data_IF_449840915497
#
_entry.id   IF_449840915497
#
_cell.length_a   1.000
_cell.length_b   1.000
_cell.length_c   1.000
_cell.angle_alpha   90.00
_cell.angle_beta   90.00
_cell.angle_gamma   90.00
#
_symmetry.space_group_name_H-M   'P 1'
#
loop_
_entity.id
_entity.type
_entity.pdbx_description
1 polymer ?
#
# COMPACT_ATOMS: atom_id res chain seq x y z
N UNK A 1 -18.34 6.29 20.22
CA UNK A 1 -19.03 6.98 18.45
C UNK A 1 -18.31 5.43 17.57
N UNK A 2 -19.21 5.13 16.53
CA UNK A 2 -19.26 4.95 15.80
C UNK A 2 -18.72 5.38 14.34
N UNK A 3 -17.66 4.99 13.52
CA UNK A 3 -17.63 5.63 12.27
C UNK A 3 -17.87 4.33 11.05
N UNK A 4 -18.23 4.88 10.25
CA UNK A 4 -18.83 3.50 8.89
C UNK A 4 -18.44 4.19 7.63
N UNK A 5 -17.82 3.74 6.71
CA UNK A 5 -17.08 3.57 5.43
C UNK A 5 -18.25 3.97 4.61
N UNK A 6 -18.62 4.68 3.36
CA UNK A 6 -19.93 4.82 2.67
C UNK A 6 -20.26 3.80 1.70
N UNK A 7 -19.41 2.49 1.45
CA UNK A 7 -19.96 1.45 0.42
C UNK A 7 -19.37 1.95 -0.39
N UNK A 8 -18.54 2.41 -0.76
CA UNK A 8 -18.06 2.39 -2.39
C UNK A 8 -17.30 1.71 -2.91
N UNK A 9 -17.23 0.37 -2.35
CA UNK A 9 -16.39 -0.73 -2.60
C UNK A 9 -15.47 -0.72 -1.94
N UNK A 10 -14.51 -2.31 -1.83
CA UNK A 10 -13.54 -2.77 -0.73
C UNK A 10 -12.50 -1.68 -1.10
N UNK A 11 -11.39 -1.17 -1.88
CA UNK A 11 -10.52 -0.71 -2.03
C UNK A 11 -11.00 0.78 -1.63
N UNK A 12 -11.70 1.16 -2.14
CA UNK A 12 -12.41 2.97 -1.71
C UNK A 12 -12.43 2.72 0.09
N UNK A 13 -13.50 1.93 0.51
CA UNK A 13 -13.48 1.74 2.17
C UNK A 13 -12.53 1.59 2.66
N UNK A 14 -11.61 0.64 2.13
CA UNK A 14 -10.42 0.43 3.23
C UNK A 14 -9.59 1.70 3.11
N UNK A 15 -8.96 2.37 1.43
CA UNK A 15 -8.84 3.67 2.02
C UNK A 15 -9.09 4.66 3.26
N UNK A 16 -10.27 4.79 2.67
CA UNK A 16 -11.45 5.63 3.55
C UNK A 16 -11.24 5.41 4.99
N UNK A 17 -11.40 3.96 5.64
CA UNK A 17 -11.62 3.49 6.61
C UNK A 17 -9.25 4.08 7.69
N UNK A 18 -8.91 3.55 6.68
CA UNK A 18 -7.53 4.27 7.05
C UNK A 18 -7.18 6.07 7.08
N UNK A 19 -7.97 6.39 6.24
CA UNK A 19 -8.27 7.90 6.04
C UNK A 19 -8.97 8.60 7.85
N UNK A 20 -9.53 7.70 8.26
CA UNK A 20 -10.78 7.94 9.32
C UNK A 20 -9.65 7.75 10.67
N UNK A 21 -8.92 6.37 10.47
CA UNK A 21 -7.85 6.09 11.68
C UNK A 21 -6.79 6.59 11.91
N UNK A 22 -6.32 7.71 11.05
CA UNK A 22 -5.22 8.18 10.74
C UNK A 22 -5.39 9.81 11.18
N UNK A 23 -7.11 10.58 10.87
CA UNK A 23 -7.54 11.48 11.22
C UNK A 23 -7.61 11.61 12.66
N UNK A 24 -8.20 10.54 13.09
CA UNK A 24 -8.41 10.25 14.56
C UNK A 24 -7.30 10.61 15.52
N UNK A 25 -6.19 9.38 14.83
CA UNK A 25 -4.97 9.49 15.82
C UNK A 25 -4.19 11.17 15.81
N UNK A 26 -4.11 12.01 14.54
CA UNK A 26 -3.75 13.07 14.39
C UNK A 26 -4.69 14.12 15.75
N UNK A 27 -5.85 13.56 15.45
CA UNK A 27 -6.73 14.21 16.81
C UNK A 27 -6.29 14.36 18.03
N UNK A 28 -5.34 13.04 18.24
CA UNK A 28 -4.80 12.29 20.03
C UNK A 28 -6.07 10.79 20.61
N UNK A 29 -6.38 10.78 19.42
CA UNK A 29 -7.21 9.02 19.81
C UNK A 29 -6.02 8.57 20.06
N UNK A 30 -5.87 7.78 21.64
CA UNK A 30 -5.12 6.54 21.33
C UNK A 30 -5.37 5.44 21.68
N UNK A 31 -6.71 5.13 21.16
CA UNK A 31 -7.35 3.87 21.00
C UNK A 31 -8.25 3.60 20.38
N UNK A 32 -8.44 2.96 19.60
CA UNK A 32 -9.80 2.62 18.75
C UNK A 32 -9.83 0.94 17.70
N UNK A 33 -10.95 0.40 17.21
CA UNK A 33 -10.84 -0.65 17.10
C UNK A 33 -11.09 -0.68 15.20
N UNK A 34 -10.66 -1.03 14.51
CA UNK A 34 -11.08 -1.21 12.87
C UNK A 34 -11.54 -2.92 12.84
N UNK A 35 -13.03 -2.80 12.37
CA UNK A 35 -13.65 -3.89 12.31
C UNK A 35 -13.99 -4.66 10.87
N UNK A 36 -13.47 -5.09 10.14
CA UNK A 36 -14.12 -5.40 8.62
C UNK A 36 -15.68 -5.97 8.74
N UNK A 37 -16.10 -5.89 7.82
CA UNK A 37 -17.67 -6.19 7.64
C UNK A 37 -17.98 -6.06 6.14
N UNK A 38 -17.22 -7.06 5.61
CA UNK A 38 -16.98 -7.81 3.91
C UNK A 38 -16.13 -6.34 3.43
N UNK A 39 -16.91 -5.60 2.58
CA UNK A 39 -16.58 -4.83 1.67
C UNK A 39 -16.32 -3.16 2.99
N UNK A 40 -16.54 -3.60 3.59
CA UNK A 40 -16.86 -2.15 4.81
C UNK A 40 -16.50 -2.07 6.10
N UNK A 41 -16.55 -1.18 6.88
CA UNK A 41 -15.51 -1.02 8.19
C UNK A 41 -16.47 -0.22 8.79
N UNK A 42 -16.15 -0.79 10.34
CA UNK A 42 -16.38 -0.27 11.62
C UNK A 42 -15.51 0.24 12.25
N UNK A 43 -15.42 1.60 12.88
CA UNK A 43 -14.46 2.25 13.24
C UNK A 43 -14.85 2.20 14.73
N UNK A 44 -14.71 2.11 15.93
CA UNK A 44 -15.12 1.85 17.30
C UNK A 44 -14.27 2.40 18.48
N UNK A 45 -14.10 3.98 18.22
CA UNK A 45 -13.63 5.20 19.09
C UNK A 45 -14.36 6.02 20.03
N UNK A 46 -13.75 5.93 21.24
CA UNK A 46 -13.87 7.30 21.70
C UNK A 46 -13.96 8.37 21.62
N UNK A 47 -14.74 9.00 20.48
CA UNK A 47 -14.31 10.28 19.70
C UNK A 47 -15.70 11.03 19.33
N UNK A 48 -15.61 12.42 18.91
CA UNK A 48 -16.69 13.13 18.32
C UNK A 48 -16.32 13.30 16.58
N UNK A 49 -17.18 13.92 16.05
CA UNK A 49 -16.82 14.03 14.95
C UNK A 49 -16.14 15.14 14.46
N UNK A 50 -16.45 16.25 15.42
CA UNK A 50 -15.59 17.14 15.68
C UNK A 50 -14.24 17.14 15.70
N UNK A 51 -13.77 15.95 16.58
CA UNK A 51 -12.46 15.36 16.48
C UNK A 51 -11.87 14.62 15.02
N UNK A 52 -12.81 13.66 14.60
CA UNK A 52 -12.42 13.81 13.47
C UNK A 52 -12.44 14.33 11.92
N UNK A 53 -13.09 16.06 12.28
CA UNK A 53 -13.11 16.90 11.50
C UNK A 53 -11.47 17.35 11.95
N UNK A 54 -11.24 17.92 12.69
CA UNK A 54 -9.84 18.79 13.32
C UNK A 54 -9.09 17.79 12.51
N UNK A 55 -8.79 16.27 13.31
CA UNK A 55 -7.65 15.60 12.23
C UNK A 55 -7.84 15.40 11.29
N UNK A 56 -8.92 14.89 10.35
CA UNK A 56 -8.64 15.34 8.96
C UNK A 56 -7.64 17.23 8.11
N UNK A 57 -8.25 18.17 9.16
CA UNK A 57 -7.76 19.60 8.85
C UNK A 57 -6.21 19.42 9.32
N UNK A 58 -5.88 18.92 10.13
CA UNK A 58 -4.50 18.99 10.33
C UNK A 58 -3.87 17.93 9.98
N UNK A 59 -3.83 16.89 9.43
CA UNK A 59 -3.60 15.94 8.15
C UNK A 59 -3.79 16.64 7.10
N UNK A 60 -4.49 16.73 6.53
CA UNK A 60 -4.61 17.56 4.56
C UNK A 60 -3.68 19.11 5.12
N UNK A 61 -3.03 19.71 6.38
CA UNK A 61 -2.09 20.60 6.23
C UNK A 61 -0.98 19.90 6.15
N UNK A 62 -0.70 19.09 6.70
CA UNK A 62 0.83 18.36 6.48
C UNK A 62 1.11 17.81 5.38
N UNK A 63 0.11 17.19 4.60
CA UNK A 63 0.04 16.15 3.29
C UNK A 63 0.36 18.05 2.25
N UNK A 64 -0.58 18.99 2.17
CA UNK A 64 -0.74 19.52 1.02
C UNK A 64 1.03 21.03 1.32
N UNK A 65 1.59 20.93 2.83
CA UNK A 65 2.83 21.33 3.01
C UNK A 65 4.13 20.20 2.73
N UNK A 66 3.42 18.99 2.83
CA UNK A 66 4.96 18.20 1.88
C UNK A 66 4.71 18.56 0.38
N UNK A 67 3.52 18.78 -0.20
CA UNK A 67 3.26 18.90 -1.61
C UNK A 67 3.98 20.01 -2.06
N UNK A 68 4.11 20.80 -1.78
CA UNK A 68 4.87 22.54 -1.70
C UNK A 68 5.90 22.20 -1.81
N UNK A 69 6.29 21.66 -0.43
CA UNK A 69 7.65 21.01 -0.31
C UNK A 69 9.00 20.80 -0.87
N UNK A 70 7.89 19.52 -1.55
CA UNK A 70 8.67 18.37 -2.60
C UNK A 70 8.37 18.99 -4.16
N UNK A 71 7.59 20.40 -3.86
CA UNK A 71 6.91 20.84 -5.36
C UNK A 71 8.43 21.85 -6.18
N UNK A 72 7.77 21.88 -7.78
CA UNK A 72 8.66 22.17 -8.49
C UNK A 72 7.75 22.52 -9.54
N UNK A 73 7.54 24.37 -10.05
CA UNK A 73 6.99 24.70 -10.80
C UNK A 73 7.37 24.73 -12.19
N UNK A 74 6.12 23.70 -13.43
CA UNK A 74 6.70 23.20 -14.32
C UNK A 74 6.10 23.85 -15.37
N UNK A 75 7.09 24.46 -15.98
CA UNK A 75 6.49 25.49 -16.98
C UNK A 75 5.82 24.51 -18.62
N UNK A 76 6.39 23.51 -18.91
CA UNK A 76 6.33 22.29 -19.47
C UNK A 76 4.59 22.03 -18.97
N UNK A 77 4.01 22.02 -17.98
CA UNK A 77 2.72 21.95 -17.40
C UNK A 77 1.91 22.86 -17.17
N UNK A 78 2.69 24.42 -17.66
CA UNK A 78 1.63 25.15 -17.64
C UNK A 78 1.86 26.44 -16.49
N UNK A 79 2.67 26.03 -15.46
CA UNK A 79 3.07 26.42 -14.54
C UNK A 79 2.32 25.68 -13.32
N UNK A 80 1.93 24.38 -13.50
CA UNK A 80 1.77 23.59 -12.45
C UNK A 80 2.77 23.58 -11.43
N UNK A 81 2.43 22.62 -9.88
CA UNK A 81 3.05 22.15 -8.89
C UNK A 81 3.20 20.74 -9.48
N UNK A 82 4.51 20.60 -9.45
CA UNK A 82 4.79 18.86 -9.90
C UNK A 82 5.97 18.23 -7.92
N UNK A 83 4.97 17.92 -7.71
CA UNK A 83 5.63 16.97 -6.28
C UNK A 83 5.68 15.19 -6.49
N UNK A 84 6.75 15.21 -6.11
CA UNK A 84 6.68 13.50 -5.35
C UNK A 84 6.24 12.77 -4.38
N UNK A 85 5.11 14.42 -3.99
CA UNK A 85 4.25 13.45 -3.36
C UNK A 85 3.10 12.49 -3.57
N UNK A 86 2.59 11.63 -2.73
CA UNK A 86 1.97 10.29 -3.00
C UNK A 86 0.39 10.82 -4.01
N UNK A 87 -0.23 11.49 -3.67
CA UNK A 87 -1.23 12.47 -4.01
C UNK A 87 -1.22 13.34 -5.30
N UNK A 88 0.30 13.37 -5.68
CA UNK A 88 0.75 14.21 -7.01
C UNK A 88 1.43 13.50 -7.86
N UNK A 89 2.45 13.42 -8.08
CA UNK A 89 3.02 12.56 -9.30
C UNK A 89 3.97 11.63 -8.80
N UNK A 90 4.14 10.98 -7.53
CA UNK A 90 4.46 10.40 -6.44
C UNK A 90 3.61 8.84 -6.92
N UNK A 91 2.68 9.11 -6.49
CA UNK A 91 1.78 7.65 -7.02
C UNK A 91 0.84 7.89 -8.36
N UNK A 92 0.33 9.23 -8.65
CA UNK A 92 -0.10 9.40 -10.15
C UNK A 92 0.44 9.75 -11.08
N UNK A 93 -0.11 8.22 -12.42
CA UNK A 93 0.60 8.59 -13.43
C UNK A 93 0.01 9.53 -14.34
N UNK A 94 -0.89 9.95 -14.36
CA UNK A 94 -1.65 10.88 -15.29
C UNK A 94 -1.70 12.74 -14.33
N UNK A 95 -0.74 13.25 -15.39
CA UNK A 95 -0.63 15.02 -14.92
C UNK A 95 -2.05 15.76 -14.63
N UNK A 96 -2.42 15.34 -15.55
CA UNK A 96 -4.27 16.16 -14.71
C UNK A 96 -4.46 15.78 -13.40
N UNK A 97 -3.98 14.98 -12.50
CA UNK A 97 -4.50 14.59 -11.11
C UNK A 97 -3.30 15.02 -10.47
N UNK A 98 -2.02 15.17 -10.89
CA UNK A 98 -1.10 16.34 -10.10
C UNK A 98 -1.42 17.60 -9.52
N UNK A 99 -1.91 17.91 -9.86
CA UNK A 99 -2.44 19.66 -9.37
C UNK A 99 -4.02 19.30 -8.79
N UNK A 100 -4.68 18.62 -9.44
CA UNK A 100 -6.32 18.52 -9.17
C UNK A 100 -6.69 17.64 -8.46
N UNK A 101 -6.02 16.84 -7.62
CA UNK A 101 -5.90 15.83 -6.41
C UNK A 101 -5.43 17.36 -5.50
N UNK A 102 -4.13 17.69 -5.27
CA UNK A 102 -3.71 18.64 -4.25
C UNK A 102 -4.70 20.08 -4.11
N UNK A 103 -5.67 20.59 -5.32
CA UNK A 103 -6.42 21.84 -5.67
C UNK A 103 -7.79 21.14 -4.94
N UNK A 104 -7.92 19.77 -4.78
CA UNK A 104 -9.67 19.36 -4.33
C UNK A 104 -9.16 19.23 -2.77
N UNK A 105 -8.28 18.87 -2.34
CA UNK A 105 -8.00 18.69 -0.98
C UNK A 105 -7.45 20.35 0.14
N UNK A 106 -7.51 21.06 -0.99
CA UNK A 106 -6.67 22.50 -0.13
C UNK A 106 -8.43 23.30 -0.52
N UNK A 107 -9.45 23.00 -1.30
CA UNK A 107 -10.75 23.43 -0.85
C UNK A 107 -11.22 23.15 -0.08
N UNK A 108 -11.36 21.83 0.46
CA UNK A 108 -12.09 20.60 1.46
C UNK A 108 -11.45 21.50 2.45
N UNK A 109 -10.33 21.27 2.53
CA UNK A 109 -9.84 22.13 4.26
C UNK A 109 -10.16 23.31 4.23
N UNK A 110 -10.16 24.44 3.40
CA UNK A 110 -10.59 25.81 3.47
C UNK A 110 -12.34 25.24 3.96
N UNK A 111 -13.06 24.45 3.44
CA UNK A 111 -14.14 24.36 4.28
C UNK A 111 -14.25 24.12 5.57
N UNK A 112 -13.39 23.10 5.87
CA UNK A 112 -13.24 22.44 7.52
C UNK A 112 -13.09 23.77 8.04
N UNK A 113 -11.97 24.70 8.00
CA UNK A 113 -11.82 25.37 8.68
C UNK A 113 -12.68 26.97 8.67
N UNK A 114 -13.10 26.99 7.69
CA UNK A 114 -14.61 27.56 7.71
C UNK A 114 -15.68 27.47 8.03
N UNK A 115 -15.99 26.40 8.54
CA UNK A 115 -17.44 25.47 8.90
C UNK A 115 -17.93 25.26 8.19
N UNK A 116 -17.44 25.60 6.68
CA UNK A 116 -18.52 25.72 5.51
C UNK A 116 -19.61 24.39 5.72
N UNK A 117 -20.38 23.87 5.30
CA UNK A 117 -21.30 22.85 4.84
C UNK A 117 -20.37 22.24 3.60
N UNK A 118 -20.09 20.62 3.82
CA UNK A 118 -19.92 19.71 2.78
C UNK A 118 -21.15 19.55 2.06
N UNK A 119 -20.84 19.68 0.56
CA UNK A 119 -22.03 18.60 -0.33
C UNK A 119 -22.33 17.84 -0.17
N UNK A 120 -23.71 17.23 -0.27
CA UNK A 120 -23.94 15.44 0.41
C UNK A 120 -24.11 14.87 -0.93
N UNK A 121 -23.71 15.46 -2.14
CA UNK A 121 -23.82 15.02 -3.03
C UNK A 121 -22.64 14.72 -3.57
N UNK A 122 -22.71 13.52 -4.26
CA UNK A 122 -21.31 12.82 -4.75
C UNK A 122 -21.17 13.56 -5.87
N UNK A 123 -19.67 14.32 -5.95
CA UNK A 123 -19.45 15.43 -7.03
C UNK A 123 -18.09 15.72 -7.51
N UNK A 124 -17.10 14.78 -6.95
CA UNK A 124 -16.25 14.47 -7.18
C UNK A 124 -15.67 13.07 -7.27
N UNK A 125 -14.94 13.13 -8.74
CA UNK A 125 -14.59 11.57 -9.35
C UNK A 125 -13.45 11.03 -8.86
N UNK A 126 -13.54 10.02 -8.44
CA UNK A 126 -12.15 8.85 -8.32
C UNK A 126 -11.24 8.93 -8.91
N UNK A 127 -10.57 9.22 -8.82
CA UNK A 127 -9.00 8.50 -9.75
C UNK A 127 -9.00 7.31 -9.72
N UNK A 128 -8.58 6.76 -10.79
CA UNK A 128 -7.93 5.33 -11.24
C UNK A 128 -6.72 4.90 -10.52
N UNK A 129 -6.47 5.52 -9.50
CA UNK A 129 -5.29 5.48 -8.26
C UNK A 129 -5.78 4.99 -6.90
N UNK A 130 -7.32 5.61 -6.88
CA UNK A 130 -7.69 5.07 -5.50
C UNK A 130 -8.99 3.67 -6.41
N UNK A 131 -9.26 3.84 -7.36
CA UNK A 131 -10.35 2.59 -7.71
C UNK A 131 -9.56 1.98 -9.14
N UNK A 132 -8.58 1.57 -8.84
CA UNK A 132 -8.42 0.60 -10.47
C UNK A 132 -9.32 -0.40 -10.54
N UNK A 133 -10.46 -0.54 -10.51
CA UNK A 133 -11.70 -1.23 -10.67
C UNK A 133 -12.53 -0.22 -11.59
N UNK A 134 -12.68 0.87 -11.48
CA UNK A 134 -13.29 1.48 -12.32
C UNK A 134 -12.70 1.78 -14.15
N UNK A 135 -11.66 1.40 -14.07
CA UNK A 135 -10.94 1.18 -15.49
C UNK A 135 -11.65 0.53 -16.49
N UNK A 136 -11.68 0.52 -17.98
CA UNK A 136 -12.65 -0.04 -18.63
C UNK A 136 -12.62 -1.52 -18.84
N UNK A 137 -11.43 -1.97 -18.43
CA UNK A 137 -11.39 -3.59 -18.27
C UNK A 137 -11.45 -4.50 -16.87
N UNK A 138 -11.98 -4.03 -15.85
CA UNK A 138 -11.95 -4.73 -14.50
C UNK A 138 -13.41 -4.95 -14.53
N UNK A 139 -14.19 -4.38 -15.03
CA UNK A 139 -15.79 -4.16 -14.53
C UNK A 139 -16.32 -5.63 -14.85
N UNK A 140 -16.05 -6.20 -15.91
CA UNK A 140 -16.15 -7.28 -16.40
C UNK A 140 -16.37 -8.89 -15.10
N UNK A 141 -14.57 -8.60 -14.79
CA UNK A 141 -14.47 -9.87 -13.95
C UNK A 141 -14.96 -10.09 -12.24
N UNK A 142 -15.70 -8.48 -11.84
CA UNK A 142 -15.52 -8.41 -10.68
C UNK A 142 -17.12 -7.75 -10.39
N UNK A 143 -17.70 -7.79 -11.52
CA UNK A 143 -19.59 -7.75 -11.19
C UNK A 143 -19.96 -6.23 -11.36
N UNK A 144 -18.96 -5.28 -11.72
CA UNK A 144 -19.38 -4.08 -11.41
C UNK A 144 -19.99 -3.74 -12.64
N UNK A 145 -21.04 -3.18 -13.00
CA UNK A 145 -22.44 -2.84 -13.96
C UNK A 145 -21.93 -1.31 -14.27
N UNK A 146 -20.60 -1.27 -15.46
CA UNK A 146 -20.99 -0.45 -16.26
C UNK A 146 -19.19 0.62 -15.78
N UNK A 147 -18.68 1.44 -16.83
CA UNK A 147 -17.29 1.81 -16.52
C UNK A 147 -17.64 3.43 -16.17
N UNK A 148 -18.63 4.09 -15.64
CA UNK A 148 -19.42 4.95 -14.75
C UNK A 148 -18.36 5.80 -13.69
N UNK A 149 -17.71 6.85 -13.73
CA UNK A 149 -16.98 7.64 -12.83
C UNK A 149 -17.40 7.04 -11.58
N UNK A 150 -16.92 6.29 -10.40
CA UNK A 150 -17.50 6.15 -9.41
C UNK A 150 -17.16 7.79 -8.46
N UNK A 151 -18.20 8.73 -8.07
CA UNK A 151 -18.74 9.74 -7.60
C UNK A 151 -18.53 9.55 -5.84
N UNK A 152 -17.80 10.52 -5.57
CA UNK A 152 -17.70 10.46 -4.08
C UNK A 152 -17.71 11.68 -3.12
N UNK A 153 -18.27 11.72 -1.78
CA UNK A 153 -18.49 13.05 -1.35
C UNK A 153 -17.22 13.81 -1.11
N UNK A 154 -17.33 15.16 -0.95
CA UNK A 154 -15.39 15.77 -0.39
C UNK A 154 -14.84 15.26 1.16
N UNK A 155 -15.67 14.76 2.22
CA UNK A 155 -15.02 14.58 3.44
C UNK A 155 -14.31 12.81 2.19
N UNK A 156 -15.02 12.22 1.72
CA UNK A 156 -14.69 10.82 1.62
C UNK A 156 -13.82 10.85 0.90
N UNK A 157 -13.52 11.97 -0.20
CA UNK A 157 -12.32 11.83 -0.96
C UNK A 157 -11.34 12.31 -0.28
N UNK A 158 -11.17 12.65 1.04
CA UNK A 158 -9.98 13.76 2.05
C UNK A 158 -9.87 12.44 2.00
N UNK A 159 -10.31 11.76 3.08
CA UNK A 159 -10.00 10.07 4.04
C UNK A 159 -9.59 9.17 2.79
N UNK A 160 -9.83 9.19 2.09
CA UNK A 160 -9.40 8.18 0.90
C UNK A 160 -8.16 8.57 0.66
N UNK A 161 -7.77 9.71 0.14
CA UNK A 161 -6.40 10.29 -0.06
C UNK A 161 -5.26 10.13 1.15
N UNK A 162 -5.80 10.63 2.36
CA UNK A 162 -5.05 10.50 3.68
C UNK A 162 -4.96 9.16 3.95
N UNK A 163 -5.63 7.96 3.92
CA UNK A 163 -5.82 6.18 3.79
C UNK A 163 -4.43 5.75 3.13
N UNK A 164 -4.71 6.79 1.49
CA UNK A 164 -3.70 5.98 0.78
C UNK A 164 -2.65 6.83 0.87
N UNK A 165 -2.39 8.13 1.52
CA UNK A 165 -0.91 8.44 1.54
C UNK A 165 -0.31 7.76 2.51
N UNK A 166 -1.01 7.26 3.96
CA UNK A 166 -0.11 6.51 5.22
C UNK A 166 -0.20 5.38 4.82
N UNK A 167 -0.97 4.38 4.29
CA UNK A 167 -1.16 3.00 4.51
C UNK A 167 -0.93 2.43 3.14
N UNK A 168 -1.08 3.23 1.96
CA UNK A 168 -0.51 2.31 0.58
C UNK A 168 0.58 2.67 0.25
N UNK A 169 1.45 1.50 0.63
CA UNK A 169 2.69 1.49 0.13
C UNK A 169 2.90 1.33 -1.41
N UNK A 170 3.72 1.89 -1.86
CA UNK A 170 3.53 1.99 -3.43
C UNK A 170 5.11 1.70 -4.07
N UNK A 171 5.99 1.16 -5.20
CA UNK A 171 6.79 0.95 -5.74
C UNK A 171 6.37 1.93 -7.54
N UNK A 172 7.08 3.16 -7.66
CA UNK A 172 7.45 3.56 -8.61
C UNK A 172 8.39 3.32 -10.33
N UNK A 173 8.31 1.83 -10.48
CA UNK A 173 9.41 1.57 -11.34
C UNK A 173 8.75 2.04 -12.38
N UNK A 174 10.28 2.42 -13.49
CA UNK A 174 10.28 3.28 -14.76
C UNK A 174 11.15 2.47 -15.81
N UNK A 175 11.10 1.88 -16.61
CA UNK A 175 11.86 1.44 -17.95
C UNK A 175 11.86 2.31 -18.90
N UNK A 176 12.68 1.84 -20.12
CA UNK A 176 12.46 3.40 -21.08
C UNK A 176 11.70 3.76 -21.92
N UNK A 177 10.61 2.30 -22.02
CA UNK A 177 9.02 2.79 -22.67
C UNK A 177 8.28 3.03 -21.97
N UNK A 178 8.20 2.46 -20.43
CA UNK A 178 6.84 2.76 -19.40
C UNK A 178 7.18 2.94 -17.66
N UNK A 179 6.25 3.07 -17.29
CA UNK A 179 6.17 3.56 -15.97
C UNK A 179 4.90 2.73 -14.93
N UNK A 180 5.53 1.85 -14.41
CA UNK A 180 4.84 0.64 -13.82
C UNK A 180 4.51 1.75 -12.12
N UNK A 181 3.71 1.94 -11.36
CA UNK A 181 2.70 2.15 -10.50
C UNK A 181 2.48 0.83 -9.61
N UNK A 182 3.21 0.46 -9.04
CA UNK A 182 2.86 -0.98 -8.15
C UNK A 182 2.51 -0.46 -6.61
N UNK A 183 0.70 -1.03 -6.53
CA UNK A 183 0.24 -0.35 -5.51
C UNK A 183 -0.21 -1.26 -4.50
N UNK A 184 0.13 -1.65 -3.30
CA UNK A 184 -0.26 -2.44 -1.94
C UNK A 184 -1.09 -2.01 -1.48
N UNK A 185 -2.28 -2.36 -0.82
CA UNK A 185 -3.28 -1.95 0.50
C UNK A 185 -3.31 -2.95 0.89
N UNK A 186 -2.88 -3.01 1.92
CA UNK A 186 -3.15 -4.35 3.20
C UNK A 186 -4.44 -3.91 3.89
N UNK A 187 -5.14 -5.09 3.64
CA UNK A 187 -6.41 -5.40 4.28
C UNK A 187 -6.66 -6.27 5.52
N UNK A 188 -7.52 -5.98 6.94
CA UNK A 188 -7.53 -6.87 7.80
C UNK A 188 -8.79 -7.36 7.49
N UNK A 189 -8.43 -8.45 7.79
CA UNK A 189 -9.91 -9.56 7.31
C UNK A 189 -10.58 -9.99 9.30
N UNK A 190 -9.77 -9.55 9.51
CA UNK A 190 -10.57 -9.79 11.28
C UNK A 190 -10.29 -8.33 12.07
N UNK A 191 -10.61 -8.46 13.35
CA UNK A 191 -11.29 -7.03 13.88
C UNK A 191 -9.31 -6.86 14.64
N UNK A 192 -9.26 -5.40 14.04
CA UNK A 192 -7.22 -5.17 14.45
C UNK A 192 -7.39 -3.69 15.71
N UNK A 193 -6.42 -3.40 16.67
CA UNK A 193 -6.81 -2.28 17.04
C UNK A 193 -5.64 -1.17 16.63
N UNK A 194 -5.58 -0.16 16.74
CA UNK A 194 -4.82 0.59 16.58
C UNK A 194 -3.16 0.80 16.38
N UNK A 195 -2.38 -0.42 17.47
CA UNK A 195 -1.45 -0.65 17.17
C UNK A 195 -1.51 -1.81 16.10
N UNK A 196 -1.85 -2.07 15.82
CA UNK A 196 -1.48 -3.48 14.78
C UNK A 196 -1.95 -2.54 13.51
N UNK A 197 -2.98 -1.30 13.20
CA UNK A 197 -3.14 -0.27 12.31
C UNK A 197 -1.57 0.73 11.98
N UNK A 198 -1.48 0.85 12.98
CA UNK A 198 0.12 1.39 12.90
C UNK A 198 1.27 0.94 12.62
N UNK A 199 1.49 -0.32 12.86
CA UNK A 199 2.36 -1.29 12.01
C UNK A 199 2.34 -1.72 10.74
N UNK A 200 0.59 -1.41 9.89
CA UNK A 200 0.30 -1.18 8.47
C UNK A 200 1.13 -0.09 7.96
N UNK A 201 1.19 1.44 8.50
CA UNK A 201 1.40 2.35 8.08
C UNK A 201 3.16 2.43 7.93
N UNK A 202 3.82 1.28 8.89
CA UNK A 202 5.60 0.83 8.99
C UNK A 202 5.97 0.39 8.12
N UNK A 203 5.09 -0.38 6.96
CA UNK A 203 5.41 -0.71 5.80
C UNK A 203 5.74 0.19 4.34
N UNK A 204 5.28 1.60 5.06
CA UNK A 204 5.70 2.46 3.81
C UNK A 204 6.99 3.54 4.62
N UNK A 205 7.60 3.17 5.38
CA UNK A 205 8.44 4.22 6.38
C UNK A 205 9.84 4.70 5.72
N UNK A 206 9.95 3.82 4.88
CA UNK A 206 11.85 3.87 4.65
C UNK A 206 12.29 4.54 3.28
N UNK A 207 11.89 3.49 2.15
CA UNK A 207 12.14 4.91 0.94
C UNK A 207 10.83 4.75 -0.02
N UNK A 208 10.96 6.28 -0.42
CA UNK A 208 9.78 6.19 -1.20
C UNK A 208 9.75 6.05 -2.50
N UNK A 209 11.12 5.89 -2.93
CA UNK A 209 11.23 6.27 -4.60
C UNK A 209 12.54 5.23 -4.53
N UNK A 210 12.32 4.27 -5.61
CA UNK A 210 13.20 3.33 -6.08
C UNK A 210 13.10 3.31 -7.62
N UNK A 211 13.83 4.70 -7.67
CA UNK A 211 14.11 4.85 -9.39
C UNK A 211 15.19 4.25 -10.01
N UNK A 212 14.57 3.03 -10.05
CA UNK A 212 15.83 2.06 -10.26
C UNK A 212 16.27 1.75 -11.68
N UNK A 213 16.45 2.82 -12.32
CA UNK A 213 17.40 2.75 -13.61
C UNK A 213 17.87 1.26 -13.85
N UNK A 214 17.17 0.53 -14.96
CA UNK A 214 17.60 -0.90 -15.14
C UNK A 214 17.16 -2.04 -14.83
N UNK A 215 16.26 -2.01 -13.17
CA UNK A 215 15.88 -3.03 -12.69
C UNK A 215 14.75 -3.49 -13.46
N UNK A 216 14.70 -4.23 -14.15
CA UNK A 216 13.44 -4.89 -15.23
C UNK A 216 13.20 -6.01 -13.97
N UNK A 217 13.55 -7.06 -13.26
CA UNK A 217 12.70 -8.11 -12.54
C UNK A 217 12.36 -6.90 -11.54
N UNK A 218 12.07 -6.36 -10.89
CA UNK A 218 11.05 -4.93 -10.15
C UNK A 218 9.75 -4.28 -11.68
N UNK A 219 9.71 -4.46 -12.71
CA UNK A 219 8.50 -4.83 -13.03
C UNK A 219 7.20 -5.70 -13.19
N UNK A 220 8.37 -6.81 -12.37
CA UNK A 220 6.86 -8.23 -11.77
C UNK A 220 6.97 -7.47 -10.11
N UNK A 221 5.29 -7.46 -9.78
CA UNK A 221 4.80 -7.01 -8.92
C UNK A 221 4.99 -7.81 -7.66
N UNK A 222 5.40 -9.04 -7.65
CA UNK A 222 5.46 -9.93 -6.94
C UNK A 222 7.11 -9.96 -6.34
N UNK A 223 7.74 -9.54 -7.16
CA UNK A 223 9.09 -9.49 -6.97
C UNK A 223 9.26 -8.05 -6.27
N UNK A 224 8.57 -7.01 -6.57
CA UNK A 224 8.54 -5.45 -6.26
C UNK A 224 8.23 -5.43 -4.62
N UNK A 225 7.02 -6.75 -4.37
CA UNK A 225 6.82 -6.83 -3.03
C UNK A 225 7.40 -7.11 -1.77
N UNK A 226 7.98 -8.07 -2.52
CA UNK A 226 9.16 -9.07 -1.59
C UNK A 226 10.25 -8.41 -1.15
N UNK A 227 11.15 -7.31 -2.16
CA UNK A 227 11.81 -6.42 -2.41
C UNK A 227 11.43 -5.31 -1.21
N UNK A 228 10.17 -4.51 -1.62
CA UNK A 228 9.56 -3.58 -0.81
C UNK A 228 9.92 -4.09 0.96
N UNK A 229 8.84 -4.72 1.14
CA UNK A 229 8.58 -5.52 2.44
C UNK A 229 10.36 -5.53 2.72
N UNK A 230 10.48 -6.53 2.49
CA UNK A 230 12.45 -6.82 3.37
C UNK A 230 12.57 -5.43 3.68
N UNK A 231 12.43 -4.41 3.11
CA UNK A 231 13.72 -3.33 2.92
C UNK A 231 12.81 -1.95 3.70
N UNK A 232 11.81 -2.14 3.96
CA UNK A 232 11.22 -0.84 4.44
C UNK A 232 10.16 -1.30 5.66
N UNK A 233 10.07 -2.10 6.29
CA UNK A 233 9.32 -2.77 7.27
C UNK A 233 10.53 -3.19 8.25
N UNK A 234 10.31 -2.24 10.02
CA UNK A 234 10.63 -2.78 10.88
C UNK A 234 10.41 -4.30 11.36
N UNK A 235 11.23 -4.82 12.01
CA UNK A 235 10.65 -6.11 12.88
C UNK A 235 9.67 -6.04 13.94
N UNK A 236 9.99 -4.57 14.83
CA UNK A 236 8.89 -4.44 15.18
C UNK A 236 7.59 -4.31 14.61
N UNK A 237 7.10 -3.95 13.91
CA UNK A 237 5.93 -4.06 12.89
C UNK A 237 5.70 -5.06 12.22
N UNK A 238 6.72 -6.40 12.20
CA UNK A 238 6.58 -7.25 11.74
C UNK A 238 5.70 -8.07 12.58
N UNK A 239 6.26 -8.25 13.72
CA UNK A 239 6.19 -8.83 15.17
C UNK A 239 4.96 -9.05 15.53
N UNK A 240 4.35 -7.26 15.35
CA UNK A 240 3.04 -7.10 15.86
C UNK A 240 2.34 -7.97 14.95
N UNK A 241 2.18 -7.64 13.40
CA UNK A 241 1.39 -8.27 12.82
C UNK A 241 1.36 -9.33 12.28
N UNK A 242 2.48 -10.12 13.41
CA UNK A 242 2.42 -11.75 12.88
C UNK A 242 1.24 -12.62 13.41
N UNK A 243 1.21 -13.34 12.47
CA UNK A 243 -0.03 -14.29 12.97
C UNK A 243 -1.56 -13.45 12.92
N UNK A 244 -1.78 -12.31 12.55
CA UNK A 244 -2.76 -11.65 12.21
C UNK A 244 -3.37 -12.20 10.75
N UNK A 245 -4.65 -11.69 10.72
CA UNK A 245 -5.35 -12.13 9.13
C UNK A 245 -4.76 -10.95 8.42
N UNK A 246 -4.40 -10.86 7.17
CA UNK A 246 -4.31 -9.68 6.55
C UNK A 246 -4.31 -10.53 4.91
N UNK A 247 -4.94 -9.63 3.77
CA UNK A 247 -4.86 -9.77 2.89
C UNK A 247 -4.10 -8.22 1.74
N UNK A 248 -3.73 -8.70 0.70
CA UNK A 248 -2.88 -7.40 0.34
C UNK A 248 -3.84 -7.39 -1.19
N UNK A 249 -4.48 -6.56 -1.15
CA UNK A 249 -5.05 -5.51 -2.72
C UNK A 249 -4.24 -5.40 -3.58
N UNK A 250 -3.99 -5.49 -4.38
CA UNK A 250 -2.65 -5.34 -5.44
C UNK A 250 -2.85 -5.16 -6.77
N UNK A 251 -2.75 -3.98 -7.45
CA UNK A 251 -2.68 -3.28 -8.66
C UNK A 251 -1.54 -2.26 -9.32
N UNK A 252 -1.24 -2.83 -10.23
CA UNK A 252 -0.05 -2.32 -11.63
C UNK A 252 -0.65 -0.82 -11.99
N UNK A 253 -0.49 0.24 -12.04
CA UNK A 253 -0.63 1.45 -13.14
C UNK A 253 0.09 1.37 -13.86
N UNK A 254 0.21 1.45 -15.21
CA UNK A 254 0.98 1.40 -16.19
C UNK A 254 0.81 2.42 -17.10
N UNK A 255 1.85 3.26 -17.86
CA UNK A 255 1.96 4.43 -18.59
C UNK A 255 2.75 3.76 -19.78
N UNK A 256 2.11 4.20 -20.63
CA UNK A 256 3.19 4.37 -22.14
C UNK A 256 2.45 5.10 -22.98
N UNK A 257 3.85 6.31 -23.08
CA UNK A 257 3.27 7.41 -23.76
C UNK A 257 1.95 8.38 -22.98
N UNK A 258 1.16 8.61 -23.48
CA UNK A 258 0.10 9.21 -22.82
C UNK A 258 -0.98 8.17 -22.16
N UNK A 259 -0.84 6.74 -22.77
CA UNK A 259 -2.47 6.18 -21.93
C UNK A 259 -1.78 5.63 -20.87
N UNK A 260 -2.79 5.38 -20.12
CA UNK A 260 -2.53 4.79 -18.80
C UNK A 260 -3.84 3.90 -18.56
N UNK A 261 -3.21 2.82 -17.79
CA UNK A 261 -4.06 1.49 -17.52
C UNK A 261 -3.57 0.78 -16.38
N UNK A 262 -4.64 0.06 -15.94
CA UNK A 262 -4.57 -0.97 -15.05
C UNK A 262 -4.28 -2.17 -15.34
N UNK A 263 -2.66 -2.75 -15.13
CA UNK A 263 -2.14 -4.34 -15.65
C UNK A 263 -2.11 -5.35 -15.10
N UNK A 264 -2.12 -5.12 -13.74
CA UNK A 264 -2.57 -6.35 -12.59
C UNK A 264 -3.57 -5.85 -12.18
N UNK A 265 -4.25 -6.54 -11.56
CA UNK A 265 -5.17 -6.31 -10.12
C UNK A 265 -5.23 -8.24 -9.78
N UNK A 266 -4.97 -7.94 -8.12
CA UNK A 266 -5.33 -9.09 -7.74
C UNK A 266 -5.02 -9.15 -6.15
N UNK A 267 -5.37 -10.28 -5.54
CA UNK A 267 -5.02 -10.07 -3.95
C UNK A 267 -3.74 -11.28 -3.57
N UNK A 268 -3.23 -10.73 -2.63
CA UNK A 268 -2.20 -12.03 -2.28
C UNK A 268 -2.73 -11.75 -0.60
N UNK A 269 -3.05 -12.98 -0.04
CA UNK A 269 -2.51 -13.63 1.69
C UNK A 269 -1.08 -13.27 1.94
N UNK A 270 -0.69 -12.22 2.63
CA UNK A 270 0.50 -11.75 2.62
C UNK A 270 0.89 -12.22 4.33
N UNK A 271 0.28 -12.95 4.74
CA UNK A 271 0.23 -13.06 6.67
C UNK A 271 1.69 -14.33 6.43
N UNK A 272 1.31 -15.31 5.72
CA UNK A 272 2.50 -16.15 5.77
C UNK A 272 4.06 -15.63 5.20
N UNK A 273 3.87 -14.51 4.10
CA UNK A 273 5.17 -13.61 3.57
C UNK A 273 5.75 -12.79 5.05
N UNK A 274 4.69 -12.37 5.43
CA UNK A 274 4.89 -11.52 6.43
C UNK A 274 5.27 -12.16 8.01
N UNK A 275 4.86 -13.48 8.34
CA UNK A 275 5.60 -14.04 9.47
C UNK A 275 6.70 -14.93 8.89
N UNK A 276 6.93 -15.35 7.72
CA UNK A 276 8.11 -15.15 7.41
C UNK A 276 9.46 -14.58 7.27
N UNK A 277 9.05 -13.87 6.91
CA UNK A 277 9.98 -12.07 6.83
C UNK A 277 10.31 -11.57 8.60
N UNK A 278 9.60 -11.83 9.20
CA UNK A 278 9.82 -11.24 10.58
C UNK A 278 10.82 -12.61 11.15
N UNK A 279 10.69 -14.27 10.78
CA UNK A 279 11.75 -15.44 11.36
C UNK A 279 12.98 -15.11 10.20
N UNK A 280 13.02 -14.59 9.12
CA UNK A 280 14.21 -14.49 8.44
C UNK A 280 14.83 -13.55 8.77
N UNK A 281 14.05 -12.50 8.86
CA UNK A 281 15.15 -11.19 9.73
C UNK A 281 15.53 -11.09 10.72
N UNK A 282 15.22 -11.73 11.84
CA UNK A 282 15.13 -11.68 13.56
C UNK A 282 16.35 -13.13 13.50
N UNK A 283 16.45 -13.41 12.31
CA UNK A 283 18.25 -14.48 12.26
C UNK A 283 19.19 -13.45 12.14
N UNK A 284 19.04 -13.01 11.37
CA UNK A 284 20.20 -12.04 10.35
C UNK A 284 19.49 -10.58 9.60
N UNK A 285 19.48 -10.11 10.13
CA UNK A 285 19.13 -8.43 9.34
C UNK A 285 19.74 -8.39 7.93
N UNK A 286 21.03 -8.09 8.52
CA UNK A 286 21.98 -7.43 7.53
C UNK A 286 22.21 -8.48 6.17
N UNK A 287 22.30 -9.85 6.22
CA UNK A 287 22.31 -11.14 5.83
C UNK A 287 21.07 -11.16 4.97
N UNK A 288 19.67 -10.61 5.56
CA UNK A 288 18.45 -11.11 5.27
C UNK A 288 18.14 -10.17 4.04
N UNK A 289 18.32 -8.78 4.03
CA UNK A 289 18.77 -8.01 3.24
C UNK A 289 19.45 -8.07 2.12
N UNK A 290 21.01 -8.43 2.44
CA UNK A 290 21.27 -9.02 0.94
C UNK A 290 21.31 -10.14 0.31
N UNK A 291 20.60 -10.90 0.83
CA UNK A 291 19.83 -12.22 0.57
C UNK A 291 18.94 -11.47 -0.62
N UNK A 292 17.95 -11.03 -0.39
CA UNK A 292 16.52 -10.47 -1.01
C UNK A 292 17.17 -9.62 -2.79
N UNK A 293 18.58 -8.90 -2.13
CA UNK A 293 18.93 -7.33 -2.99
C UNK A 293 19.58 -8.91 -3.80
N UNK A 294 20.22 -10.21 -3.87
CA UNK A 294 21.08 -10.73 -4.30
C UNK A 294 19.79 -11.63 -5.45
N UNK A 295 18.59 -12.02 -4.66
CA UNK A 295 17.67 -12.80 -5.53
C UNK A 295 16.56 -12.04 -6.32
N UNK A 296 16.56 -11.14 -6.19
CA UNK A 296 15.77 -9.79 -7.33
C UNK A 296 16.01 -9.98 -8.55
N UNK A 297 17.91 -10.37 -8.29
CA UNK A 297 18.67 -9.99 -9.92
C UNK A 297 18.39 -11.12 -10.83
N UNK A 298 17.52 -12.39 -10.04
CA UNK A 298 16.96 -13.83 -10.66
C UNK A 298 15.60 -13.66 -10.89
N UNK A 299 14.39 -13.19 -11.83
CA UNK A 299 12.95 -13.13 -11.67
C UNK A 299 12.51 -14.53 -11.35
N UNK A 300 13.33 -15.91 -11.94
CA UNK A 300 12.60 -17.02 -12.10
C UNK A 300 12.79 -17.68 -10.98
N UNK A 301 14.11 -17.53 -10.17
CA UNK A 301 14.48 -18.05 -8.73
C UNK A 301 13.56 -17.37 -7.55
N UNK A 302 13.57 -16.01 -7.95
CA UNK A 302 12.51 -14.68 -6.98
C UNK A 302 11.01 -15.45 -6.90
N UNK A 303 10.83 -16.07 -7.89
CA UNK A 303 9.52 -15.99 -8.29
C UNK A 303 9.15 -17.63 -7.68
N UNK A 304 10.06 -18.34 -7.72
CA UNK A 304 9.87 -19.64 -7.00
C UNK A 304 10.00 -19.52 -5.60
N UNK A 305 10.75 -18.94 -5.40
CA UNK A 305 10.82 -18.68 -3.55
C UNK A 305 9.52 -17.87 -2.81
N UNK A 306 9.05 -16.99 -3.46
CA UNK A 306 7.74 -16.44 -3.11
C UNK A 306 6.83 -17.03 -3.19
N UNK A 307 6.66 -18.12 -4.56
CA UNK A 307 5.81 -19.23 -4.17
C UNK A 307 5.90 -20.11 -3.47
N UNK A 308 7.44 -20.88 -3.06
CA UNK A 308 7.50 -21.78 -1.99
C UNK A 308 7.07 -20.82 -0.74
N UNK A 309 6.93 -19.74 -0.68
CA UNK A 309 6.62 -18.99 0.88
C UNK A 309 5.29 -19.24 1.00
N UNK A 310 4.74 -19.10 -0.08
CA UNK A 310 2.82 -18.47 -0.54
C UNK A 310 2.06 -19.93 0.11
N UNK A 311 2.90 -20.99 -0.76
CA UNK A 311 2.55 -22.65 -0.54
C UNK A 311 2.77 -22.99 0.15
N UNK A 312 3.56 -23.12 1.52
CA UNK A 312 4.65 -23.84 2.20
C UNK A 312 5.39 -24.89 1.03
N UNK A 313 5.28 -24.75 0.11
CA UNK A 313 6.62 -25.88 -0.26
C UNK A 313 7.95 -25.40 -0.25
N UNK A 314 8.68 -26.14 0.75
CA UNK A 314 9.70 -26.00 0.75
C UNK A 314 10.80 -26.48 0.34
N UNK A 315 10.43 -27.58 -0.69
CA UNK A 315 11.19 -27.60 -1.77
C UNK A 315 11.36 -26.56 -3.15
N UNK A 316 10.44 -26.00 -3.18
CA UNK A 316 10.54 -24.74 -4.31
C UNK A 316 11.26 -23.59 -3.18
N UNK A 317 11.18 -23.00 -2.14
CA UNK A 317 11.93 -22.86 -1.70
C UNK A 317 13.69 -22.94 -1.55
N UNK A 318 14.33 -24.77 -1.56
CA UNK A 318 15.11 -25.16 -1.50
C UNK A 318 15.82 -24.84 -2.57
N UNK A 319 15.37 -25.43 -3.88
CA UNK A 319 15.52 -25.00 -5.25
C UNK A 319 16.31 -23.01 -5.41
N UNK A 320 15.54 -22.50 -4.72
CA UNK A 320 15.60 -21.32 -5.46
C UNK A 320 16.84 -21.42 -4.26
N UNK A 321 16.75 -21.45 -2.94
CA UNK A 321 18.67 -20.90 -2.35
C UNK A 321 19.26 -21.53 -2.83
N UNK A 322 19.66 -23.08 -3.93
CA UNK A 322 20.26 -23.73 -4.53
C UNK A 322 21.08 -22.64 -5.67
N UNK A 323 19.93 -22.28 -6.11
CA UNK A 323 20.23 -21.49 -7.55
C UNK A 323 21.14 -20.53 -6.79
N UNK A 324 20.25 -19.73 -6.00
CA UNK A 324 21.32 -18.19 -5.57
C UNK A 324 22.45 -18.80 -5.11
N UNK A 325 22.75 -19.95 -4.15
CA UNK A 325 24.16 -20.46 -3.81
C UNK A 325 24.81 -20.18 -4.68
N UNK A 326 24.73 -20.92 -5.79
CA UNK A 326 25.59 -21.38 -7.05
C UNK A 326 26.03 -19.88 -7.46
N UNK A 327 24.94 -18.61 -7.84
CA UNK A 327 25.16 -17.83 -8.17
C UNK A 327 25.81 -16.84 -7.47
N UNK A 328 25.82 -16.50 -6.28
CA UNK A 328 26.00 -15.48 -5.18
C UNK A 328 26.41 -16.26 -3.65
N UNK A 329 27.47 -17.28 -3.32
CA UNK A 329 27.70 -18.16 -2.06
C UNK A 329 28.17 -17.29 -1.22
N UNK A 330 28.06 -15.75 -1.20
CA UNK A 330 28.62 -15.17 -0.10
C UNK A 330 27.61 -14.64 0.65
N UNK A 331 26.14 -14.57 0.11
CA UNK A 331 24.92 -13.90 0.91
C UNK A 331 23.70 -15.50 1.41
N UNK A 332 24.15 -16.67 0.68
CA UNK A 332 23.51 -17.64 1.30
C UNK A 332 24.34 -18.20 2.41
N UNK A 333 23.72 -17.59 3.70
CA UNK A 333 24.47 -18.03 5.06
C UNK A 333 23.87 -19.39 5.73
N UNK A 334 24.83 -19.76 6.52
CA UNK A 334 23.91 -20.93 6.98
C UNK A 334 22.85 -20.71 7.97
N UNK A 335 22.76 -19.68 8.81
CA UNK A 335 22.26 -19.01 9.73
C UNK A 335 20.83 -18.84 8.93
N UNK A 336 20.79 -18.37 8.28
CA UNK A 336 19.72 -17.85 7.35
C UNK A 336 19.10 -19.14 6.67
N UNK A 337 19.60 -20.19 6.23
CA UNK A 337 19.01 -21.51 5.67
C UNK A 337 18.44 -22.55 6.66
N UNK A 338 19.03 -21.94 8.33
CA UNK A 338 18.37 -22.81 9.09
C UNK A 338 17.26 -21.76 9.56
N UNK A 339 16.87 -20.86 9.31
CA UNK A 339 15.97 -19.94 9.75
C UNK A 339 14.67 -20.55 9.17
N UNK A 340 14.99 -20.69 7.71
CA UNK A 340 13.98 -21.25 6.59
C UNK A 340 13.40 -22.16 7.19
N UNK A 341 14.29 -23.30 7.21
CA UNK A 341 13.85 -24.35 7.45
C UNK A 341 13.03 -24.97 8.68
N UNK A 342 13.46 -24.24 9.93
CA UNK A 342 12.42 -23.84 11.12
C UNK A 342 11.18 -23.20 10.74
N UNK A 343 11.48 -22.24 9.85
CA UNK A 343 9.60 -21.75 9.65
C UNK A 343 8.83 -22.90 8.84
N UNK A 344 9.83 -23.74 7.94
CA UNK A 344 8.62 -24.62 7.45
C UNK A 344 8.23 -25.86 8.66
N UNK A 345 9.17 -26.01 9.16
CA UNK A 345 9.11 -27.11 10.64
C UNK A 345 8.08 -26.77 11.40
N UNK A 346 7.79 -25.27 11.75
CA UNK A 346 7.23 -24.63 12.65
C UNK A 346 5.47 -24.73 11.72
N UNK A 347 5.97 -24.51 10.83
CA UNK A 347 4.29 -24.13 9.85
C UNK A 347 3.44 -25.47 9.96
N UNK A 348 4.41 -26.43 9.66
CA UNK A 348 3.72 -28.02 9.71
C UNK A 348 3.12 -28.23 10.64
N UNK A 349 3.11 -27.52 11.94
CA UNK A 349 2.69 -28.22 12.93
C UNK A 349 1.58 -27.47 13.76
N UNK A 350 1.50 -26.28 13.06
CA UNK A 350 0.29 -25.64 12.99
C UNK A 350 -1.05 -25.78 11.59
N UNK A 351 -0.10 -26.39 10.78
CA UNK A 351 -2.30 -27.29 10.11
C UNK A 351 -2.24 -27.86 10.60
N UNK A 352 -2.39 -28.28 11.37
CA UNK A 352 -3.57 -29.94 12.52
C UNK A 352 -3.96 -28.93 13.74
N UNK A 353 -3.82 -28.03 13.62
CA UNK A 353 -4.84 -27.45 14.91
C UNK A 353 -6.37 -26.76 14.69
#
# INVERSE_FOLDING_TARGET
MRFKTPSYGEILNTYIAYGIVESLLRAGVEELILIPQGEEYTIEVNASEGTLLAGIADTLKEMLSLHYALGRYSPKEGGKVVSDADFSAGANINNVYWNGVPSALKEILGKIESGKRFSTRQNITAPLTLIPTAGKFLPKTYGVKGGNPIKMSELDYALAWIGFHYYAPYINVSDSNSTYIHIYLPKPLEPVELIEVLSLKDLKAQKSHYHLASNKPLTNLRVALLYHLTHTETLEALETITKKQFTLITYTLERVGNNQAVRSFGELDIAKLMDFLWNFKSANPYYAFRFVDALKDDLELTLEFIDGILHEDADAVYLAIRGLQRKNPKVVRPELVEAILRWFDEGQAFSHF
#
